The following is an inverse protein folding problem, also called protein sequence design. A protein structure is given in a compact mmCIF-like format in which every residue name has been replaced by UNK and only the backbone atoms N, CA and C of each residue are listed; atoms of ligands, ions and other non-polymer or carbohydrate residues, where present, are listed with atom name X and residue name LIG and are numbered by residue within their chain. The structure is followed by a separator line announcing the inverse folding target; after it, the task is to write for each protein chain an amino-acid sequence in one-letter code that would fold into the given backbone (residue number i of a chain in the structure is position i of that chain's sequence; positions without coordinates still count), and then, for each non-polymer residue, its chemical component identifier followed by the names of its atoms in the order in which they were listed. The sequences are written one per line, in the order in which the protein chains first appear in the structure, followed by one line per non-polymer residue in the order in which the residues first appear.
data_IF_877881998110
#
_entry.id   IF_877881998110
#
_cell.length_a   1.000
_cell.length_b   1.000
_cell.length_c   1.000
_cell.angle_alpha   90.00
_cell.angle_beta   90.00
_cell.angle_gamma   90.00
#
_symmetry.space_group_name_H-M   'P 1'
#
loop_
_entity.id
_entity.type
_entity.pdbx_description
1 polymer ?
#
# COMPACT_ATOMS: atom_id res chain seq x y z
N UNK A 1 -0.02 -13.54 -2.87
CA UNK A 1 -1.33 -12.58 -2.52
C UNK A 1 -0.75 -11.07 -2.26
N UNK A 2 -0.50 -10.98 -1.19
CA UNK A 2 0.05 -9.14 -0.55
C UNK A 2 1.58 -8.66 -1.65
N UNK A 3 2.25 -9.74 -2.09
CA UNK A 3 3.49 -9.60 -2.77
C UNK A 3 2.67 -9.18 -4.45
N UNK A 4 1.46 -9.42 -4.87
CA UNK A 4 0.95 -9.64 -6.06
C UNK A 4 0.25 -8.20 -6.06
N UNK A 5 -0.41 -7.46 -4.78
CA UNK A 5 -1.18 -7.15 -4.70
C UNK A 5 -0.08 -5.45 -4.44
N UNK A 6 1.11 -5.49 -3.81
CA UNK A 6 1.87 -3.98 -3.99
C UNK A 6 2.55 -4.59 -5.26
N UNK A 7 3.15 -5.79 -6.06
CA UNK A 7 3.25 -5.79 -7.25
C UNK A 7 2.54 -4.76 -8.30
N UNK A 8 1.03 -5.27 -8.23
CA UNK A 8 0.33 -4.40 -9.15
C UNK A 8 -0.07 -2.98 -8.86
N UNK A 9 0.02 -2.67 -7.50
CA UNK A 9 -0.36 -1.16 -6.90
C UNK A 9 1.25 -0.19 -7.79
N UNK A 10 2.47 -1.18 -7.11
CA UNK A 10 3.49 -0.51 -7.68
C UNK A 10 3.20 0.24 -9.08
N UNK A 11 3.23 -1.28 -9.79
CA UNK A 11 2.71 -0.87 -11.53
C UNK A 11 1.69 0.38 -11.84
N UNK A 12 0.74 0.41 -11.37
CA UNK A 12 -0.51 1.19 -11.40
C UNK A 12 0.14 2.57 -10.80
N UNK A 13 1.28 2.81 -10.17
CA UNK A 13 1.92 4.48 -9.90
C UNK A 13 2.61 4.98 -11.15
N UNK A 14 3.27 3.92 -11.85
CA UNK A 14 4.08 4.30 -13.02
C UNK A 14 2.95 4.64 -14.50
N UNK A 15 2.22 3.43 -14.51
CA UNK A 15 1.20 3.23 -15.99
C UNK A 15 0.25 4.04 -15.44
N UNK A 16 -0.54 4.59 -14.65
CA UNK A 16 -1.92 5.38 -14.28
C UNK A 16 -1.28 6.18 -13.35
N UNK A 17 -0.54 7.38 -13.39
CA UNK A 17 0.03 8.00 -12.57
C UNK A 17 -0.87 9.28 -11.47
N UNK A 18 -2.22 10.04 -12.57
CA UNK A 18 -2.70 10.71 -12.65
C UNK A 18 -3.61 10.37 -10.78
N UNK A 19 -4.46 9.48 -10.92
CA UNK A 19 -5.29 9.19 -9.55
C UNK A 19 -3.85 9.17 -8.30
N UNK A 20 -3.12 9.09 -8.74
CA UNK A 20 -2.09 8.44 -7.34
C UNK A 20 -1.45 10.49 -6.78
N UNK A 21 -1.07 10.78 -7.87
CA UNK A 21 -0.51 12.31 -7.75
C UNK A 21 -1.44 13.14 -7.43
N UNK A 22 -2.93 13.14 -7.38
CA UNK A 22 -4.23 13.70 -7.02
C UNK A 22 -4.12 13.57 -5.33
N UNK A 23 -3.47 12.57 -5.04
CA UNK A 23 -3.88 11.98 -3.40
C UNK A 23 -3.06 12.50 -2.46
N UNK A 24 -1.78 12.80 -2.93
CA UNK A 24 -0.76 13.51 -2.45
C UNK A 24 -0.97 14.64 -2.05
N UNK A 25 -0.52 14.72 -0.83
CA UNK A 25 -0.68 16.29 0.24
C UNK A 25 0.16 16.94 -0.39
N UNK A 26 -0.60 18.00 -0.22
CA UNK A 26 0.63 19.45 -1.17
C UNK A 26 1.26 19.85 0.34
N UNK A 27 1.47 19.52 1.46
CA UNK A 27 2.15 19.92 2.45
C UNK A 27 2.98 18.96 2.20
N UNK A 28 3.35 18.33 1.38
CA UNK A 28 4.60 17.65 1.12
C UNK A 28 5.44 17.92 0.30
N UNK A 29 7.12 18.57 0.31
CA UNK A 29 8.27 19.36 -0.57
C UNK A 29 7.89 18.52 -1.82
N UNK A 30 8.12 19.42 -2.78
CA UNK A 30 8.39 18.84 -3.92
C UNK A 30 6.87 18.65 -5.00
N UNK A 31 7.31 17.43 -6.14
CA UNK A 31 6.01 17.33 -7.33
C UNK A 31 5.91 16.13 -6.52
N UNK A 32 4.12 16.16 -6.57
CA UNK A 32 3.70 15.29 -6.74
C UNK A 32 3.86 13.48 -6.91
N UNK A 33 4.55 13.82 -8.57
CA UNK A 33 5.09 13.03 -9.30
C UNK A 33 5.96 12.37 -8.01
N UNK A 34 6.93 12.96 -8.11
CA UNK A 34 8.20 12.26 -7.19
C UNK A 34 7.75 11.17 -6.14
N UNK A 35 6.64 11.67 -5.02
CA UNK A 35 6.36 11.27 -4.16
C UNK A 35 5.86 9.96 -4.96
N UNK A 36 4.87 10.31 -5.68
CA UNK A 36 4.39 8.86 -6.54
C UNK A 36 5.02 8.00 -7.33
N UNK A 37 6.24 8.12 -7.80
CA UNK A 37 7.48 7.18 -7.94
C UNK A 37 8.16 6.40 -6.94
N UNK A 38 8.32 7.35 -6.08
CA UNK A 38 9.04 6.34 -4.82
C UNK A 38 8.23 5.93 -4.43
N UNK A 39 6.72 6.27 -3.97
CA UNK A 39 5.95 4.65 -3.15
C UNK A 39 5.53 3.91 -4.10
N UNK A 40 5.26 3.94 -5.60
CA UNK A 40 5.39 3.05 -6.37
C UNK A 40 6.68 1.90 -6.46
N UNK A 41 8.01 2.40 -6.68
CA UNK A 41 9.14 1.93 -6.22
C UNK A 41 9.35 1.26 -4.72
N UNK A 42 9.05 1.77 -3.76
CA UNK A 42 9.02 1.17 -2.66
C UNK A 42 8.18 -0.38 -2.53
N UNK A 43 6.75 -0.03 -3.22
CA UNK A 43 5.82 -0.81 -3.01
C UNK A 43 6.65 -2.37 -4.00
N UNK A 44 6.88 -1.77 -5.25
CA UNK A 44 7.66 -3.30 -5.87
C UNK A 44 8.78 -3.90 -4.96
N UNK A 45 9.92 -3.06 -4.73
CA UNK A 45 10.61 -3.53 -3.40
C UNK A 45 10.26 -4.65 -2.59
N UNK A 46 8.88 -4.26 -1.59
CA UNK A 46 8.33 -4.72 -0.47
C UNK A 46 7.80 -6.37 -0.94
N UNK A 47 7.44 -5.98 -2.38
CA UNK A 47 6.61 -6.83 -3.09
C UNK A 47 8.00 -8.00 -3.31
N UNK A 48 8.61 -7.66 -3.76
CA UNK A 48 10.09 -8.44 -4.29
C UNK A 48 10.39 -9.35 -2.93
N UNK A 49 10.72 -8.50 -1.99
CA UNK A 49 11.08 -8.49 -0.73
C UNK A 49 10.18 -9.46 0.24
N UNK A 50 8.69 -9.54 0.37
CA UNK A 50 7.68 -10.62 0.30
C UNK A 50 7.94 -12.16 0.03
N UNK A 51 8.68 -12.38 -1.61
CA UNK A 51 8.96 -12.97 -2.39
C UNK A 51 10.34 -14.40 -2.10
N UNK A 52 10.94 -13.64 -1.33
CA UNK A 52 12.60 -13.85 -0.46
C UNK A 52 11.98 -14.14 0.50
N UNK A 53 12.38 -15.54 1.01
CA UNK A 53 12.04 -16.29 2.78
C UNK A 53 12.74 -15.22 3.24
N UNK A 54 14.39 -15.23 3.55
CA UNK A 54 14.93 -14.85 4.07
C UNK A 54 14.21 -12.68 4.64
N UNK A 55 13.94 -11.91 3.81
CA UNK A 55 13.25 -10.87 3.89
C UNK A 55 11.81 -10.58 3.94
N UNK A 56 11.26 -11.87 3.91
CA UNK A 56 9.89 -12.34 3.92
C UNK A 56 9.11 -10.97 5.08
N UNK A 57 9.94 -11.08 6.38
CA UNK A 57 8.94 -11.10 7.51
C UNK A 57 9.44 -9.01 7.85
N UNK A 58 10.32 -8.98 7.31
CA UNK A 58 10.93 -7.38 7.49
C UNK A 58 10.04 -6.48 6.49
N UNK A 59 10.05 -7.34 5.05
CA UNK A 59 8.57 -6.78 4.23
C UNK A 59 7.55 -6.44 4.41
N UNK A 60 6.84 -7.72 5.22
CA UNK A 60 5.33 -7.74 5.38
C UNK A 60 5.36 -6.70 6.74
N UNK A 61 6.38 -6.47 7.87
CA UNK A 61 6.34 -5.04 8.64
C UNK A 61 6.45 -3.94 8.07
N UNK A 62 7.12 -3.92 6.80
CA UNK A 62 7.56 -2.48 6.54
C UNK A 62 5.88 -2.31 5.23
N UNK A 63 5.21 -3.27 4.68
CA UNK A 63 3.99 -3.87 4.17
C UNK A 63 3.15 -2.63 5.33
N UNK A 64 2.84 -3.08 6.15
CA UNK A 64 2.04 -3.24 7.26
C UNK A 64 2.09 -1.74 7.72
N UNK A 65 3.29 -0.96 7.99
CA UNK A 65 3.85 -0.02 7.80
C UNK A 65 3.71 1.27 6.65
N UNK A 66 3.27 0.92 5.74
CA UNK A 66 3.40 1.43 3.99
C UNK A 66 1.88 2.00 4.17
N UNK A 67 1.00 0.53 4.37
CA UNK A 67 0.14 0.21 4.35
C UNK A 67 -1.00 1.35 5.84
N UNK A 68 -0.44 1.41 6.39
CA UNK A 68 -1.01 2.91 7.76
C UNK A 68 -0.51 3.78 7.11
N UNK A 69 0.75 4.23 6.71
CA UNK A 69 0.75 5.39 6.22
C UNK A 69 -0.05 6.51 5.25
N UNK A 70 -0.13 5.25 3.80
CA UNK A 70 -1.09 5.89 3.17
C UNK A 70 -2.59 5.81 3.04
N UNK A 71 -2.86 5.19 4.37
CA UNK A 71 -4.26 5.23 4.80
C UNK A 71 -4.67 6.53 4.60
N UNK A 72 -4.42 7.86 5.34
CA UNK A 72 -4.87 9.08 5.65
C UNK A 72 -5.23 9.90 3.44
N UNK A 73 -4.48 9.27 2.76
CA UNK A 73 -4.49 9.55 1.21
C UNK A 73 -5.54 8.91 0.80
N UNK A 74 -6.17 7.68 1.03
CA UNK A 74 -7.13 7.07 0.64
C UNK A 74 -8.57 7.39 1.37
N UNK A 75 -8.43 7.92 2.61
CA UNK A 75 -9.54 8.80 3.32
C UNK A 75 -10.01 9.80 2.26
N UNK A 76 -8.44 10.83 2.20
CA UNK A 76 -9.09 11.99 1.34
C UNK A 76 -9.54 11.59 -0.05
N UNK A 77 -8.70 10.43 -0.84
CA UNK A 77 -9.10 10.39 -2.14
C UNK A 77 -10.89 9.42 -2.08
N UNK A 78 -11.41 9.03 -1.22
CA UNK A 78 -13.15 8.82 -0.73
C UNK A 78 -13.32 9.88 -0.45
N UNK A 79 -13.62 11.01 0.12
CA UNK A 79 -13.67 12.24 0.03
C UNK A 79 -13.81 12.73 -1.44
N UNK A 80 -12.87 13.45 -2.07
CA UNK A 80 -12.54 14.03 -3.27
C UNK A 80 -13.56 13.46 -4.46
N UNK A 81 -13.13 11.70 -4.36
CA UNK A 81 -14.23 11.31 -5.47
C UNK A 81 -15.95 10.78 -5.05
N UNK A 82 -15.80 11.45 -4.10
CA UNK A 82 -17.80 11.39 -3.55
C UNK A 82 -18.68 11.94 -4.32
N UNK A 83 -18.00 12.87 -5.03
CA UNK A 83 -19.07 13.45 -6.50
C UNK A 83 -18.85 12.67 -7.69
N UNK A 84 -18.02 11.74 -7.71
CA UNK A 84 -17.13 11.44 -8.91
C UNK A 84 -18.33 9.99 -9.30
N UNK A 85 -18.92 9.12 -10.58
CA UNK A 85 -19.31 8.80 -11.38
C UNK A 85 -19.34 7.19 -10.31
N UNK A 86 -20.70 6.75 -9.97
CA UNK A 86 -21.15 5.48 -8.66
C UNK A 86 -19.45 4.24 -9.12
N UNK A 87 -19.06 4.05 -9.92
CA UNK A 87 -17.95 2.83 -10.29
C UNK A 87 -16.70 3.67 -9.10
N UNK A 88 -16.47 4.94 -9.54
CA UNK A 88 -15.30 5.52 -9.01
C UNK A 88 -15.40 5.82 -7.61
N UNK A 89 -16.28 6.31 -7.10
CA UNK A 89 -17.03 6.61 -5.67
C UNK A 89 -16.75 4.94 -4.78
N UNK A 90 -17.59 4.25 -5.69
CA UNK A 90 -17.45 2.85 -4.76
C UNK A 90 -16.28 2.27 -4.71
N UNK A 91 -14.98 2.22 -5.56
CA UNK A 91 -13.72 1.60 -5.57
C UNK A 91 -13.19 2.73 -4.13
N UNK A 92 -13.21 4.19 -4.67
CA UNK A 92 -12.54 4.62 -3.39
C UNK A 92 -12.98 4.91 -2.41
N UNK A 93 -14.12 4.27 -1.87
CA UNK A 93 -15.10 4.11 -0.50
C UNK A 93 -14.46 2.68 0.02
N UNK A 94 -14.99 1.29 -0.92
CA UNK A 94 -14.45 0.40 -0.65
C UNK A 94 -13.02 -0.06 -0.17
N UNK A 95 -11.84 0.69 -0.53
CA UNK A 95 -10.64 0.96 -0.53
C UNK A 95 -9.97 1.39 0.94
N UNK A 96 -11.01 2.11 1.65
CA UNK A 96 -10.92 2.22 3.26
C UNK A 96 -11.16 1.24 3.94
N UNK A 97 -12.02 0.75 4.08
CA UNK A 97 -12.04 -0.79 5.30
C UNK A 97 -11.43 -2.16 4.93
N UNK A 98 -11.37 -1.92 3.41
CA UNK A 98 -10.34 -2.91 2.80
C UNK A 98 -9.12 -2.77 3.42
N UNK A 99 -9.24 -1.67 3.56
CA UNK A 99 -7.01 -1.63 4.26
C UNK A 99 -6.80 -2.03 5.54
N UNK A 100 -7.50 -2.59 6.56
CA UNK A 100 -7.72 -3.01 7.76
C UNK A 100 -7.70 -4.44 7.52
N UNK A 101 -8.70 -5.42 6.84
CA UNK A 101 -7.85 -6.41 6.90
C UNK A 101 -6.40 -6.66 5.99
N UNK A 102 -5.89 -5.78 5.05
CA UNK A 102 -4.47 -5.94 4.52
C UNK A 102 -3.60 -5.92 5.66
N UNK A 103 -3.70 -4.56 6.36
CA UNK A 103 -2.81 -4.16 7.69
C UNK A 103 -2.82 -5.69 8.45
N UNK A 104 -3.40 -6.43 8.91
CA UNK A 104 -3.95 -7.06 9.74
C UNK A 104 -3.16 -8.45 8.99
N UNK A 105 -3.26 -8.95 7.77
CA UNK A 105 -2.33 -9.41 6.88
C UNK A 105 -1.11 -9.53 7.14
N UNK A 106 -0.89 -8.29 6.84
CA UNK A 106 0.41 -8.48 6.62
C UNK A 106 1.25 -8.10 8.03
N UNK A 107 0.68 -7.53 9.05
CA UNK A 107 1.20 -8.17 10.81
C UNK A 107 0.93 -9.30 10.48
N UNK A 108 0.25 -10.49 10.46
CA UNK A 108 0.41 -11.35 10.89
C UNK A 108 1.19 -12.34 10.02
N UNK A 109 2.09 -11.70 8.91
CA UNK A 109 2.89 -11.99 7.70
C UNK A 109 4.41 -12.08 8.42
N UNK A 110 4.31 -10.88 9.07
CA UNK A 110 5.39 -10.50 9.97
C UNK A 110 5.78 -11.24 11.45
N UNK A 111 4.91 -12.24 12.02
CA UNK A 111 4.91 -12.65 12.70
C UNK A 111 6.41 -14.06 12.86
N UNK A 112 7.36 -13.68 14.13
CA UNK A 112 7.83 -14.82 14.14
C UNK A 112 6.98 -15.94 13.91
N UNK A 113 7.86 -17.42 13.30
CA UNK A 113 7.29 -18.32 13.89
C UNK A 113 7.51 -19.02 14.97
N UNK A 114 6.29 -19.06 15.45
CA UNK A 114 6.21 -19.84 17.25
C UNK A 114 6.39 -21.46 16.97
N UNK A 115 8.31 -21.59 16.80
CA UNK A 115 8.14 -22.82 16.85
C UNK A 115 9.71 -23.71 16.44
N UNK A 116 10.61 -23.52 17.63
CA UNK A 116 11.30 -24.71 17.77
C UNK A 116 12.32 -24.31 18.68
N UNK A 117 11.70 -23.70 19.65
CA UNK A 117 12.85 -23.67 20.91
C UNK A 117 12.71 -25.14 21.89
N UNK A 118 12.92 -26.28 21.66
CA UNK A 118 12.64 -27.23 22.68
C UNK A 118 14.16 -28.26 21.63
N UNK A 119 15.36 -27.83 22.05
CA UNK A 119 16.46 -28.89 21.81
C UNK A 119 16.29 -29.62 23.78
#
# INVERSE_FOLDING_TARGET
MLAGLLGTAGVLHFAVPRPFDAIVPRSLPGRPRDWTRISGAAELALAAGLLTPRTRRASAAATAALLVAVWPANVKMARDWSRRPAPWAGIARARVPAQVPLVLWALHAARPDRGSGRG
#
